data_IF_728461496585
#
_entry.id   IF_728461496585
#
_cell.length_a   1.000
_cell.length_b   1.000
_cell.length_c   1.000
_cell.angle_alpha   90.00
_cell.angle_beta   90.00
_cell.angle_gamma   90.00
#
_symmetry.space_group_name_H-M   'P 1'
#
loop_
_entity.id
_entity.type
_entity.pdbx_description
1 polymer ?
#
# COMPACT_ATOMS: atom_id res chain seq x y z
N UNK A 1 -4.13 8.12 24.75
CA UNK A 1 -2.80 9.85 24.96
C UNK A 1 -2.14 9.67 23.94
N UNK A 2 -1.90 8.37 22.89
CA UNK A 2 -0.94 7.99 21.43
C UNK A 2 -2.15 8.45 20.35
N UNK A 3 -2.82 7.90 20.56
CA UNK A 3 -4.15 8.26 19.21
C UNK A 3 -4.73 9.85 19.28
N UNK A 4 -4.49 10.56 20.47
CA UNK A 4 -5.55 11.73 20.70
C UNK A 4 -4.45 12.44 20.03
N UNK A 5 -2.98 12.43 19.63
CA UNK A 5 -1.76 13.09 19.35
C UNK A 5 -1.91 12.94 18.09
N UNK A 6 -1.56 11.49 17.69
CA UNK A 6 -1.91 10.97 16.33
C UNK A 6 -2.72 11.68 15.38
N UNK A 7 -4.16 11.60 16.24
CA UNK A 7 -5.67 12.81 15.45
C UNK A 7 -5.38 14.41 15.23
N UNK A 8 -4.26 14.64 16.21
CA UNK A 8 -4.43 16.28 16.11
C UNK A 8 -3.09 16.58 15.05
N UNK A 9 -1.90 15.44 14.74
CA UNK A 9 -1.01 15.51 13.30
C UNK A 9 -1.91 15.05 12.35
N UNK A 10 -2.63 14.42 12.34
CA UNK A 10 -3.87 14.35 10.98
C UNK A 10 -4.45 16.27 11.10
N UNK A 11 -5.06 16.24 11.41
CA UNK A 11 -5.67 17.50 11.62
C UNK A 11 -5.34 18.59 11.26
N UNK A 12 -3.75 18.71 11.92
CA UNK A 12 -2.87 19.76 11.76
C UNK A 12 -2.51 19.37 9.97
N UNK A 13 -2.20 18.70 9.98
CA UNK A 13 -1.46 18.54 8.27
C UNK A 13 -2.23 18.80 7.08
N UNK A 14 -4.07 17.97 7.61
CA UNK A 14 -5.33 18.45 6.34
C UNK A 14 -5.37 19.74 6.38
N UNK A 15 -5.41 21.09 8.13
CA UNK A 15 -5.22 22.07 7.29
C UNK A 15 -3.88 22.59 6.84
N UNK A 16 -3.12 22.50 7.19
CA UNK A 16 -2.03 22.52 5.74
C UNK A 16 -1.84 22.19 4.38
N UNK A 17 -2.69 21.16 3.98
CA UNK A 17 -3.17 20.90 2.91
C UNK A 17 -3.98 21.49 2.34
N UNK A 18 -4.68 21.83 2.87
CA UNK A 18 -5.77 22.80 2.31
C UNK A 18 -5.85 24.67 2.16
N UNK A 19 -4.35 24.97 3.05
CA UNK A 19 -3.50 25.93 2.62
C UNK A 19 -2.88 26.09 1.84
N UNK A 20 -2.33 24.83 1.12
CA UNK A 20 -1.67 24.53 0.23
C UNK A 20 -2.24 25.09 -1.44
N UNK A 21 -3.45 23.85 -0.95
CA UNK A 21 -4.74 23.37 -2.55
C UNK A 21 -5.54 25.06 -2.94
N UNK A 22 -5.42 25.47 -1.61
CA UNK A 22 -6.17 27.12 -1.76
C UNK A 22 -5.17 27.94 -2.06
N UNK A 23 -3.88 28.29 -2.11
CA UNK A 23 -2.64 28.94 -2.75
C UNK A 23 -2.93 28.21 -4.50
N UNK A 24 -2.73 27.10 -4.75
CA UNK A 24 -2.58 26.46 -5.71
C UNK A 24 -3.70 26.98 -6.79
N UNK A 25 -4.86 27.04 -6.14
CA UNK A 25 -6.19 27.73 -6.96
C UNK A 25 -5.94 28.63 -7.72
N UNK A 26 -5.09 29.44 -6.58
CA UNK A 26 -5.22 31.30 -6.71
C UNK A 26 -4.03 30.86 -7.82
N UNK A 27 -3.09 30.28 -8.77
CA UNK A 27 -2.10 30.60 -9.36
C UNK A 27 -2.86 30.06 -10.77
N UNK A 28 -2.05 30.82 -11.65
CA UNK A 28 -2.34 30.99 -13.17
C UNK A 28 -2.25 29.26 -13.74
N UNK A 29 -1.09 28.51 -13.13
CA UNK A 29 -0.68 27.11 -13.42
C UNK A 29 -2.05 26.55 -12.34
N UNK A 30 -2.72 26.45 -11.84
CA UNK A 30 -3.30 25.86 -10.46
C UNK A 30 -4.26 24.85 -11.42
N UNK A 31 -5.51 25.35 -12.43
CA UNK A 31 -6.00 24.52 -13.43
C UNK A 31 -5.47 23.39 -13.81
N UNK A 32 -3.83 23.49 -14.13
CA UNK A 32 -3.05 22.44 -14.89
C UNK A 32 -2.27 21.80 -13.82
N UNK A 33 -2.68 21.74 -12.52
CA UNK A 33 -1.75 20.61 -11.55
C UNK A 33 -2.50 19.81 -10.60
N UNK A 34 -2.30 18.54 -11.43
CA UNK A 34 -2.85 17.69 -10.44
C UNK A 34 -2.30 17.58 -8.96
N UNK A 35 -2.42 17.33 -7.87
CA UNK A 35 -2.66 16.92 -6.54
C UNK A 35 -2.67 15.68 -5.97
N UNK A 36 -1.32 15.07 -5.56
CA UNK A 36 -1.73 13.46 -5.01
C UNK A 36 -1.21 13.68 -3.95
N UNK A 37 -1.93 13.43 -3.03
CA UNK A 37 -1.78 12.53 -1.15
C UNK A 37 -2.35 11.70 -0.66
N UNK A 38 -1.03 11.17 -0.12
CA UNK A 38 -1.07 9.80 0.33
C UNK A 38 -0.31 9.86 1.29
N UNK A 39 -0.70 8.72 2.39
CA UNK A 39 0.62 8.31 3.52
C UNK A 39 1.70 7.46 3.02
N UNK A 40 3.22 7.31 3.53
CA UNK A 40 3.72 6.40 3.48
C UNK A 40 3.59 5.43 4.39
N UNK A 41 3.17 5.25 5.01
CA UNK A 41 2.50 4.01 5.95
C UNK A 41 1.51 4.69 7.12
N UNK A 42 0.80 3.63 7.77
CA UNK A 42 0.22 3.76 8.90
C UNK A 42 0.50 3.90 10.36
N UNK A 43 0.24 3.77 11.32
CA UNK A 43 0.35 3.66 12.76
C UNK A 43 0.02 2.54 13.58
N UNK A 44 0.44 1.98 14.63
CA UNK A 44 -0.25 0.82 14.86
C UNK A 44 -0.39 1.22 16.37
N UNK A 45 -1.48 1.51 17.78
CA UNK A 45 -1.95 1.64 18.46
C UNK A 45 -2.26 0.68 19.63
N UNK A 46 -1.49 -0.60 19.14
CA UNK A 46 -2.17 -1.79 20.49
C UNK A 46 -2.56 -2.73 19.61
N UNK A 47 -3.17 -2.81 17.68
CA UNK A 47 -4.07 -3.70 17.42
C UNK A 47 -2.02 -4.77 17.30
N UNK A 48 -2.75 -5.98 17.33
CA UNK A 48 -2.13 -7.12 16.94
C UNK A 48 -0.90 -6.96 18.22
N UNK A 49 -1.12 -6.22 19.24
CA UNK A 49 -0.31 -6.34 20.62
C UNK A 49 0.79 -5.60 19.94
N UNK A 50 0.97 -4.53 18.84
CA UNK A 50 1.65 -3.64 18.51
C UNK A 50 1.77 -2.37 18.47
N UNK A 51 2.83 -2.01 18.86
CA UNK A 51 2.90 -0.15 18.96
C UNK A 51 4.19 0.44 17.64
N UNK A 52 3.48 1.85 17.29
CA UNK A 52 4.09 2.26 16.01
C UNK A 52 4.16 1.49 14.63
N UNK A 53 5.21 1.98 14.35
CA UNK A 53 5.24 1.29 12.55
C UNK A 53 6.99 0.22 12.72
N UNK A 54 6.89 0.05 11.29
CA UNK A 54 8.76 -0.36 11.06
C UNK A 54 8.71 -1.88 11.41
N UNK A 55 7.80 -2.89 11.53
CA UNK A 55 8.08 -4.17 12.17
C UNK A 55 7.37 -5.12 11.41
N UNK A 56 6.35 -4.40 11.11
CA UNK A 56 5.00 -5.44 10.49
C UNK A 56 4.16 -4.89 9.51
N UNK A 57 3.12 -5.57 8.98
CA UNK A 57 2.50 -5.58 7.33
C UNK A 57 0.95 -5.78 7.86
N UNK A 58 0.59 -5.30 8.80
CA UNK A 58 -0.70 -5.21 9.31
C UNK A 58 -1.27 -4.17 8.37
N UNK A 59 -2.51 -4.22 7.60
CA UNK A 59 -3.58 -2.90 7.42
C UNK A 59 -3.24 -1.91 7.98
N UNK A 60 -3.52 -1.63 9.65
CA UNK A 60 -3.17 -0.80 10.24
C UNK A 60 -2.12 0.32 9.30
N UNK A 61 -1.20 -0.36 9.32
CA UNK A 61 0.32 -0.17 8.54
C UNK A 61 0.98 -0.02 7.40
N UNK A 62 -0.19 -0.53 6.65
CA UNK A 62 0.12 -0.93 5.00
C UNK A 62 -1.25 0.18 4.12
N UNK A 63 -2.57 0.22 4.38
CA UNK A 63 -3.52 0.68 4.45
C UNK A 63 -3.44 1.97 4.52
N UNK A 64 -2.80 2.98 3.42
CA UNK A 64 -3.00 3.95 3.49
C UNK A 64 -3.94 4.79 2.37
N UNK A 65 -4.48 6.30 2.96
CA UNK A 65 -5.04 7.46 2.16
C UNK A 65 -4.50 7.64 0.76
N UNK A 66 -5.26 7.30 -0.34
CA UNK A 66 -4.75 7.94 -1.72
C UNK A 66 -5.77 8.68 -2.31
N UNK A 67 -5.62 10.16 -2.25
CA UNK A 67 -6.26 11.10 -3.10
C UNK A 67 -5.77 11.70 -4.06
N UNK A 68 -6.22 11.55 -5.08
CA UNK A 68 -5.71 12.31 -6.85
C UNK A 68 -6.63 13.49 -7.17
N UNK A 69 -6.24 14.98 -6.70
CA UNK A 69 -7.29 15.82 -7.55
C UNK A 69 -6.59 16.01 -9.01
N UNK A 70 -7.56 16.14 -10.11
CA UNK A 70 -7.06 16.47 -11.16
C UNK A 70 -8.65 17.29 -11.57
N UNK A 71 -7.75 18.22 -11.85
CA UNK A 71 -8.49 19.51 -12.14
C UNK A 71 -10.12 19.53 -13.39
N UNK A 72 -11.03 19.80 -12.96
CA UNK A 72 -12.09 19.59 -13.98
C UNK A 72 -12.12 18.18 -14.32
N UNK A 73 -12.11 16.80 -13.68
CA UNK A 73 -12.50 16.04 -13.43
C UNK A 73 -13.39 15.60 -12.34
N UNK A 74 -14.71 14.63 -12.58
CA UNK A 74 -15.12 14.51 -11.45
C UNK A 74 -14.51 13.70 -10.48
N UNK A 75 -14.88 13.59 -8.77
CA UNK A 75 -14.61 13.05 -7.83
C UNK A 75 -15.10 11.54 -8.23
N UNK A 76 -14.44 11.21 -7.69
CA UNK A 76 -15.06 9.22 -7.78
C UNK A 76 -14.47 8.35 -6.28
N UNK A 77 -14.62 7.53 -5.88
CA UNK A 77 -14.18 6.68 -5.04
C UNK A 77 -14.21 5.37 -5.73
N UNK A 78 -12.75 4.97 -5.84
CA UNK A 78 -12.67 3.89 -6.03
C UNK A 78 -12.26 2.31 -4.57
N UNK A 79 -12.65 1.76 -4.99
CA UNK A 79 -12.70 0.77 -3.71
C UNK A 79 -11.94 -0.44 -3.77
N UNK A 80 -11.15 -0.45 -5.19
CA UNK A 80 -10.07 -1.52 -5.22
C UNK A 80 -8.84 -1.58 -4.66
N UNK A 81 -8.10 -2.18 -4.06
CA UNK A 81 -6.71 -1.93 -3.82
C UNK A 81 -5.50 -1.62 -4.63
N UNK A 82 -4.78 -0.87 -4.32
CA UNK A 82 -4.13 -0.26 -5.70
C UNK A 82 -2.33 -0.11 -4.38
N UNK A 83 -1.33 0.10 -5.36
CA UNK A 83 -0.16 0.08 -4.59
C UNK A 83 0.72 1.15 -4.88
N UNK A 84 1.56 1.86 -4.17
CA UNK A 84 1.88 3.23 -4.65
C UNK A 84 3.16 2.57 -5.62
N UNK A 85 3.82 1.43 -5.76
CA UNK A 85 4.59 1.34 -7.41
C UNK A 85 3.11 1.95 -8.82
N UNK A 86 1.62 1.97 -8.72
CA UNK A 86 1.26 2.34 -9.56
C UNK A 86 1.42 3.65 -10.02
N UNK A 87 1.95 4.77 -8.69
CA UNK A 87 1.92 6.20 -8.99
C UNK A 87 3.03 6.47 -9.83
N UNK A 88 4.13 6.24 -10.23
CA UNK A 88 4.59 6.75 -10.98
C UNK A 88 4.21 6.16 -12.58
N UNK A 89 3.99 5.07 -12.68
CA UNK A 89 3.06 4.65 -14.05
C UNK A 89 1.87 5.40 -14.42
N UNK A 90 0.89 5.61 -13.42
CA UNK A 90 -0.03 7.49 -13.40
C UNK A 90 0.33 8.41 -13.68
N UNK A 91 1.20 8.96 -13.16
CA UNK A 91 1.57 10.38 -13.39
C UNK A 91 2.62 10.70 -14.66
N UNK A 92 3.31 9.42 -15.01
CA UNK A 92 3.90 9.55 -16.59
C UNK A 92 2.53 9.09 -17.56
N UNK A 93 1.73 8.59 -17.19
CA UNK A 93 0.25 8.48 -18.42
C UNK A 93 -0.61 9.66 -18.20
N UNK A 94 -1.02 10.52 -16.93
CA UNK A 94 -1.50 11.24 -16.76
C UNK A 94 -0.26 12.45 -17.71
N UNK A 95 1.10 12.26 -17.85
CA UNK A 95 1.48 13.39 -18.52
C UNK A 95 1.86 13.17 -19.96
N UNK A 96 1.01 12.18 -20.66
CA UNK A 96 1.44 11.96 -21.90
C UNK A 96 2.83 11.05 -22.35
N UNK A 97 3.61 10.66 -21.02
CA UNK A 97 4.92 9.92 -21.39
C UNK A 97 4.98 8.70 -21.60
N UNK A 98 5.66 8.28 -22.55
CA UNK A 98 5.50 6.90 -22.52
C UNK A 98 5.90 6.16 -21.04
N UNK A 99 5.07 4.99 -20.64
CA UNK A 99 5.70 4.45 -19.45
C UNK A 99 6.92 3.04 -19.81
N UNK A 100 7.48 3.13 -19.20
CA UNK A 100 8.94 1.55 -19.26
C UNK A 100 8.16 0.55 -18.96
N UNK A 101 8.63 -0.15 -19.43
CA UNK A 101 7.90 -1.43 -19.81
C UNK A 101 8.84 -2.30 -18.74
N UNK A 102 9.93 -1.77 -17.97
CA UNK A 102 9.86 -2.28 -16.59
C UNK A 102 9.54 -1.98 -15.37
N UNK A 103 8.51 -1.01 -15.50
CA UNK A 103 8.29 0.00 -14.30
C UNK A 103 6.95 -1.38 -13.81
N UNK A 104 7.02 -2.10 -12.19
CA UNK A 104 6.06 -2.90 -11.79
C UNK A 104 4.89 -2.60 -11.71
N UNK A 105 4.27 -1.62 -11.62
CA UNK A 105 3.03 -0.69 -11.44
C UNK A 105 2.52 -0.68 -12.74
N UNK A 106 1.21 -0.36 -12.40
CA UNK A 106 0.25 -0.23 -13.65
C UNK A 106 -0.20 1.28 -13.43
N UNK A 107 -0.68 1.50 -14.33
CA UNK A 107 -1.33 3.79 -14.33
C UNK A 107 -2.66 3.25 -13.85
N UNK A 108 -3.36 4.04 -13.22
CA UNK A 108 -4.41 4.40 -12.45
C UNK A 108 -5.58 5.20 -13.18
N UNK A 109 -4.71 5.84 -14.41
CA UNK A 109 -5.28 6.77 -15.01
C UNK A 109 -6.54 6.67 -15.28
N UNK A 110 -6.65 5.31 -16.53
CA UNK A 110 -7.94 5.08 -17.01
C UNK A 110 -9.41 4.72 -15.76
N UNK A 111 -8.65 4.26 -14.77
CA UNK A 111 -9.75 4.19 -13.65
C UNK A 111 -9.91 5.44 -13.30
N UNK A 112 -8.95 6.18 -12.83
CA UNK A 112 -9.36 7.84 -12.50
C UNK A 112 -10.22 8.49 -13.68
N UNK A 113 -10.28 7.97 -14.65
CA UNK A 113 -11.35 8.73 -15.84
C UNK A 113 -12.24 7.89 -15.88
N UNK A 114 -12.76 6.90 -14.74
CA UNK A 114 -14.11 6.05 -15.12
C UNK A 114 -13.91 4.70 -15.94
N UNK A 115 -13.08 4.42 -16.44
CA UNK A 115 -13.04 2.79 -16.99
C UNK A 115 -13.13 1.78 -16.23
N UNK A 116 -13.28 0.80 -16.53
CA UNK A 116 -13.18 -0.33 -15.83
C UNK A 116 -11.83 -0.97 -15.59
N UNK A 117 -11.16 -1.31 -14.52
CA UNK A 117 -9.69 -2.38 -14.67
C UNK A 117 -9.80 -3.60 -14.19
N UNK A 118 -9.15 -4.71 -14.36
CA UNK A 118 -9.14 -6.07 -13.59
C UNK A 118 -8.63 -5.90 -12.09
N UNK A 119 -9.07 -6.21 -11.16
CA UNK A 119 -8.50 -6.69 -10.19
C UNK A 119 -7.28 -7.11 -10.35
N UNK A 120 -6.23 -6.85 -9.30
CA UNK A 120 -5.05 -7.71 -9.56
C UNK A 120 -4.49 -7.64 -8.15
N UNK A 121 -3.43 -8.75 -7.89
CA UNK A 121 -2.64 -9.35 -6.87
C UNK A 121 -2.12 -8.00 -6.21
N UNK A 122 -1.83 -7.65 -4.92
CA UNK A 122 -0.62 -6.74 -4.71
C UNK A 122 0.24 -7.47 -3.47
N UNK A 123 1.52 -7.16 -3.70
CA UNK A 123 2.42 -7.28 -2.98
C UNK A 123 3.16 -6.34 -1.87
N UNK A 124 3.61 -6.15 -1.28
CA UNK A 124 4.16 -5.41 -0.13
C UNK A 124 5.58 -5.92 0.74
N UNK A 125 6.30 -5.28 0.91
CA UNK A 125 7.71 -6.16 1.59
C UNK A 125 8.07 -5.08 2.62
N UNK A 126 8.48 -5.82 3.33
CA UNK A 126 9.50 -5.39 4.72
C UNK A 126 11.01 -5.60 4.36
N UNK A 127 12.03 -5.49 4.29
CA UNK A 127 12.98 -5.65 3.98
C UNK A 127 13.92 -6.34 5.75
N UNK A 128 14.42 -7.32 5.37
CA UNK A 128 15.59 -7.93 6.63
C UNK A 128 16.29 -6.36 6.78
N UNK A 129 16.39 -6.60 8.32
CA UNK A 129 17.34 -4.82 8.60
C UNK A 129 17.79 -5.86 10.00
N UNK A 130 18.73 -4.78 11.05
CA UNK A 130 19.28 -5.40 11.93
C UNK A 130 17.92 -5.95 13.31
N UNK A 131 16.69 -5.44 12.84
CA UNK A 131 15.64 -5.76 13.73
C UNK A 131 14.70 -6.48 13.81
N UNK A 132 14.84 -6.58 12.02
CA UNK A 132 13.22 -7.17 11.58
C UNK A 132 13.95 -8.48 10.71
N UNK A 133 13.40 -9.75 10.40
CA UNK A 133 13.45 -10.88 9.65
C UNK A 133 12.67 -9.68 8.29
N UNK A 134 13.23 -10.19 7.00
CA UNK A 134 12.49 -9.82 5.89
C UNK A 134 10.97 -10.94 6.38
N UNK A 135 9.66 -9.82 5.43
CA UNK A 135 8.55 -9.91 5.12
C UNK A 135 8.37 -9.95 4.18
N UNK A 136 7.11 -10.31 3.47
CA UNK A 136 6.10 -10.30 2.48
C UNK A 136 4.70 -10.56 3.09
N UNK A 137 3.94 -10.07 2.45
CA UNK A 137 2.59 -9.85 2.28
C UNK A 137 2.15 -9.67 0.73
N UNK A 138 0.84 -11.26 0.30
CA UNK A 138 0.28 -11.26 -1.20
C UNK A 138 -1.13 -11.23 -0.71
N UNK A 139 -1.87 -10.33 -1.29
CA UNK A 139 -3.20 -9.69 -1.10
C UNK A 139 -3.61 -10.12 -2.55
N UNK A 140 -4.89 -11.15 -2.51
CA UNK A 140 -4.98 -11.71 -4.15
C UNK A 140 -6.58 -10.65 -4.09
N UNK A 141 -7.08 -10.80 -5.57
CA UNK A 141 -7.96 -10.36 -5.76
C UNK A 141 -9.58 -10.00 -5.05
N UNK A 142 -9.20 -10.77 -4.22
CA UNK A 142 -10.52 -11.24 -3.37
C UNK A 142 -10.07 -10.77 -2.51
N UNK A 143 -9.07 -10.13 -1.75
CA UNK A 143 -8.81 -9.56 -0.51
C UNK A 143 -8.39 -10.67 0.72
N UNK A 144 -8.16 -11.65 0.04
CA UNK A 144 -7.20 -12.71 0.69
C UNK A 144 -5.98 -12.18 0.75
N UNK A 145 -5.43 -11.67 2.21
CA UNK A 145 -3.90 -11.68 2.54
C UNK A 145 -3.04 -12.16 3.46
N UNK A 146 -2.37 -12.75 2.49
CA UNK A 146 -1.19 -13.82 3.28
C UNK A 146 -0.03 -13.17 3.60
N UNK A 147 0.39 -13.67 4.90
CA UNK A 147 1.36 -13.21 5.41
C UNK A 147 2.94 -14.51 5.70
N UNK A 148 3.93 -13.71 5.19
CA UNK A 148 5.48 -14.72 4.88
C UNK A 148 6.12 -14.05 5.18
N UNK A 149 7.27 -15.05 6.58
CA UNK A 149 8.58 -14.62 6.67
C UNK A 149 9.19 -15.16 6.86
N UNK A 150 10.85 -14.51 6.74
CA UNK A 150 11.96 -15.55 6.37
C UNK A 150 12.51 -16.10 5.39
N UNK A 151 12.21 -17.48 5.65
CA UNK A 151 12.52 -18.55 4.56
C UNK A 151 11.02 -19.14 4.30
N UNK A 152 10.22 -18.02 3.56
CA UNK A 152 8.99 -18.98 3.00
C UNK A 152 7.89 -19.54 4.10
N UNK A 153 7.83 -18.95 5.72
CA UNK A 153 7.61 -19.32 6.88
C UNK A 153 6.46 -18.40 6.44
N UNK A 154 4.53 -19.13 5.98
CA UNK A 154 3.39 -18.85 5.96
C UNK A 154 2.78 -18.63 7.49
N UNK A 155 2.74 -17.87 8.41
CA UNK A 155 1.85 -17.50 9.89
C UNK A 155 0.88 -17.34 9.92
N UNK A 156 0.18 -16.28 8.90
CA UNK A 156 -1.18 -15.53 9.12
C UNK A 156 -1.85 -15.29 7.49
N UNK A 157 -3.37 -15.77 7.40
CA UNK A 157 -3.74 -15.16 6.17
C UNK A 157 -4.99 -15.06 6.97
N UNK A 158 -5.51 -13.85 6.14
CA UNK A 158 -6.89 -12.87 6.85
C UNK A 158 -7.67 -12.86 5.51
N UNK A 159 -8.56 -12.17 5.68
CA UNK A 159 -9.74 -12.10 4.84
C UNK A 159 -9.91 -10.28 5.04
N UNK A 160 -9.21 -9.76 4.55
CA UNK A 160 -9.10 -7.88 4.51
C UNK A 160 -10.47 -7.46 4.09
N UNK A 161 -11.09 -8.18 3.22
CA UNK A 161 -12.59 -7.66 2.48
C UNK A 161 -13.67 -7.36 3.85
N UNK A 162 -13.32 -8.51 4.29
CA UNK A 162 -14.86 -8.33 6.05
C UNK A 162 -14.31 -8.58 6.72
N UNK A 163 -13.16 -8.52 7.73
CA UNK A 163 -12.18 -8.57 8.15
C UNK A 163 -10.61 -7.62 8.33
N UNK A 164 -11.17 -6.18 8.00
CA UNK A 164 -10.32 -5.41 7.65
C UNK A 164 -8.99 -5.18 8.73
N UNK A 165 -9.33 -5.70 10.32
CA UNK A 165 -8.57 -5.60 11.33
C UNK A 165 -7.91 -6.92 11.19
N UNK A 166 -8.04 -7.62 10.64
CA UNK A 166 -7.36 -8.89 10.81
C UNK A 166 -7.12 -9.73 12.46
N UNK A 167 -8.86 -9.88 12.77
CA UNK A 167 -9.15 -10.10 14.42
C UNK A 167 -8.63 -11.88 14.18
N UNK A 168 -8.89 -11.97 12.80
CA UNK A 168 -9.19 -13.95 12.42
C UNK A 168 -8.51 -14.35 11.62
N UNK A 169 -7.12 -15.02 12.34
CA UNK A 169 -6.41 -15.72 11.39
C UNK A 169 -6.96 -16.88 10.75
N UNK A 170 -6.88 -17.07 9.32
CA UNK A 170 -7.90 -18.14 8.80
C UNK A 170 -6.93 -19.60 8.23
N UNK A 171 -5.46 -19.10 8.87
CA UNK A 171 -4.67 -20.14 8.05
C UNK A 171 -4.62 -21.87 8.78
N UNK A 172 -5.43 -21.82 9.66
CA UNK A 172 -5.63 -23.30 10.00
C UNK A 172 -7.18 -23.68 9.81
N UNK A 173 -8.03 -22.44 9.45
CA UNK A 173 -9.75 -22.45 9.04
C UNK A 173 -9.89 -23.19 7.52
N UNK A 174 -8.85 -22.24 6.64
CA UNK A 174 -8.66 -22.64 5.30
C UNK A 174 -7.60 -23.25 4.45
N UNK A 175 -7.17 -24.58 5.13
CA UNK A 175 -5.87 -24.92 4.84
C UNK A 175 -5.68 -24.89 3.16
N UNK A 176 -6.73 -25.21 2.71
CA UNK A 176 -7.00 -25.66 1.13
C UNK A 176 -6.34 -24.14 0.22
N UNK A 177 -7.72 -23.02 1.14
CA UNK A 177 -7.27 -21.80 0.49
C UNK A 177 -5.92 -21.07 0.97
N UNK A 178 -5.26 -21.38 2.20
CA UNK A 178 -3.64 -21.27 2.36
C UNK A 178 -2.93 -21.60 1.05
N UNK A 179 -3.06 -23.18 1.08
CA UNK A 179 -2.02 -23.97 -0.01
C UNK A 179 -2.34 -23.32 -1.30
N UNK A 180 -3.37 -22.79 -1.25
CA UNK A 180 -3.54 -22.43 -3.51
C UNK A 180 -2.89 -20.82 -3.03
N UNK A 181 -3.14 -20.05 -2.33
CA UNK A 181 -2.53 -18.57 -2.29
C UNK A 181 -0.89 -18.97 -1.77
N UNK A 182 -0.64 -19.84 -1.30
CA UNK A 182 1.31 -20.21 -1.17
C UNK A 182 1.48 -20.53 -2.36
N UNK A 183 0.56 -21.19 -3.56
CA UNK A 183 1.28 -21.87 -4.53
C UNK A 183 1.56 -20.02 -5.44
N UNK A 184 0.05 -19.77 -5.53
CA UNK A 184 0.23 -18.78 -6.08
C UNK A 184 1.63 -17.40 -5.76
N UNK A 185 1.36 -16.95 -4.17
CA UNK A 185 2.96 -16.27 -3.79
C UNK A 185 4.29 -17.19 -4.20
N UNK A 186 4.67 -17.93 -4.50
CA UNK A 186 5.26 -18.64 -4.42
C UNK A 186 5.82 -18.53 -6.01
N UNK A 187 5.11 -18.61 -7.04
CA UNK A 187 4.87 -18.32 -8.68
C UNK A 187 5.40 -16.55 -8.61
N UNK A 188 4.84 -16.02 -8.47
CA UNK A 188 5.17 -14.18 -8.45
C UNK A 188 6.28 -13.66 -7.75
N UNK A 189 6.27 -14.75 -6.58
CA UNK A 189 8.04 -14.21 -6.14
C UNK A 189 9.29 -14.10 -6.14
N UNK A 190 8.73 -15.37 -7.57
CA UNK A 190 10.51 -15.95 -8.70
C UNK A 190 10.59 -14.61 -9.26
N UNK A 191 9.31 -14.13 -9.99
CA UNK A 191 9.26 -12.77 -10.57
C UNK A 191 9.36 -11.77 -10.42
N UNK A 192 9.33 -11.57 -8.60
CA UNK A 192 9.38 -10.08 -7.80
C UNK A 192 10.85 -10.22 -6.92
N UNK A 193 11.98 -10.08 -7.13
CA UNK A 193 13.03 -10.57 -6.66
C UNK A 193 12.46 -9.66 -4.93
N UNK A 194 12.68 -9.99 -3.45
CA UNK A 194 12.88 -9.19 -2.21
C UNK A 194 13.80 -8.33 -2.72
N UNK A 195 13.65 -7.13 -2.40
CA UNK A 195 14.30 -5.79 -1.92
C UNK A 195 15.09 -6.04 -1.19
N UNK A 196 16.35 -5.65 -0.77
CA UNK A 196 17.62 -5.64 0.44
C UNK A 196 17.06 -4.55 0.70
N UNK A 197 17.58 -4.27 2.34
CA UNK A 197 17.73 -3.07 3.17
C UNK A 197 18.74 -2.14 2.34
N UNK A 198 18.70 -1.04 1.79
CA UNK A 198 19.78 -0.22 1.31
C UNK A 198 20.71 0.23 2.72
N UNK A 199 21.34 -0.11 3.51
CA UNK A 199 22.49 0.06 4.38
C UNK A 199 23.08 -1.32 4.60
N UNK A 200 24.59 -0.81 4.29
CA UNK A 200 25.55 -1.96 4.76
C UNK A 200 25.53 -3.82 5.08
N UNK A 201 26.63 -4.48 5.20
CA UNK A 201 26.43 -5.74 5.89
C UNK A 201 25.79 -5.45 7.52
N UNK A 202 24.43 -6.33 8.04
CA UNK A 202 24.41 -6.20 9.43
C UNK A 202 25.32 -6.73 10.25
N UNK A 203 26.48 -5.67 10.65
CA UNK A 203 27.14 -6.38 11.38
C UNK A 203 26.57 -6.78 12.94
N UNK A 204 26.83 -8.38 12.74
CA UNK A 204 26.82 -9.44 13.90
C UNK A 204 27.00 -8.88 15.04
N UNK A 205 26.53 -8.44 15.99
CA UNK A 205 26.92 -8.02 17.47
C UNK A 205 26.97 -9.60 18.27
#
# INVERSE_FOLDING_TARGET
>A
KGRDRYDQEIWFTDHHIQAMLDYVNTQPWGKHTVVIVTGDHGEAFGEHNFWKHAFELYEVLIRVPLFIYVPGLEGRKISRWRSHIDLVPTILDMMGIPIPKDLPGVSLWPEIQGKETPARPIIADLPADTYNVRKRVFIDENGYKLSVAGADRVFEMYNIKDDPHESKNLIEVEKERAAAMMERYRNISKEIPFQEAVGGPVKKF
#
